data_IF_040851346651
#
_entry.id   IF_040851346651
#
_cell.length_a   1.000
_cell.length_b   1.000
_cell.length_c   1.000
_cell.angle_alpha   90.00
_cell.angle_beta   90.00
_cell.angle_gamma   90.00
#
_symmetry.space_group_name_H-M   'P 1'
#
loop_
_entity.id
_entity.type
_entity.pdbx_description
1 polymer ?
#
# COMPACT_ATOMS: atom_id res chain seq x y z
N UNK A 1 -1.21 -14.80 13.17
CA UNK A 1 -0.74 -14.11 12.12
C UNK A 1 0.87 -14.68 11.84
N UNK A 2 1.59 -14.88 12.36
CA UNK A 2 3.28 -15.36 11.88
C UNK A 2 2.70 -16.69 10.90
N UNK A 3 2.39 -17.76 11.77
CA UNK A 3 1.73 -18.93 10.96
C UNK A 3 0.94 -18.77 9.52
N UNK A 4 0.15 -18.09 9.33
CA UNK A 4 -0.44 -17.57 8.20
C UNK A 4 0.58 -16.87 7.54
N UNK A 5 1.41 -15.87 7.59
CA UNK A 5 2.68 -15.55 6.92
C UNK A 5 3.25 -16.98 6.31
N UNK A 6 3.73 -17.63 6.83
CA UNK A 6 4.84 -18.17 7.01
C UNK A 6 3.80 -19.30 5.63
N UNK A 7 2.45 -19.65 6.26
CA UNK A 7 1.57 -20.63 5.06
C UNK A 7 2.03 -19.95 3.69
N UNK A 8 1.34 -18.55 3.82
CA UNK A 8 1.22 -17.63 2.82
C UNK A 8 2.96 -17.85 1.42
N UNK A 9 3.36 -17.57 2.36
CA UNK A 9 5.47 -17.85 1.76
C UNK A 9 5.55 -19.06 1.53
N UNK A 10 5.39 -20.19 1.91
CA UNK A 10 5.46 -21.36 1.42
C UNK A 10 4.40 -21.87 0.11
N UNK A 11 2.98 -21.57 0.52
CA UNK A 11 2.19 -21.79 -0.61
C UNK A 11 2.77 -20.70 -1.79
N UNK A 12 3.04 -19.31 -1.75
CA UNK A 12 3.57 -18.69 -3.05
C UNK A 12 5.00 -19.46 -3.71
N UNK A 13 5.64 -19.78 -2.73
CA UNK A 13 6.86 -20.19 -2.78
C UNK A 13 6.51 -21.67 -4.13
N UNK A 14 5.79 -22.41 -3.55
CA UNK A 14 5.58 -23.63 -3.92
C UNK A 14 4.51 -23.27 -5.43
N UNK A 15 3.62 -22.47 -5.11
CA UNK A 15 2.84 -22.53 -6.55
C UNK A 15 3.68 -21.96 -7.64
N UNK A 16 5.01 -20.79 -7.32
CA UNK A 16 6.23 -20.17 -8.25
C UNK A 16 6.77 -21.11 -8.92
N UNK A 17 6.86 -21.96 -8.28
CA UNK A 17 8.23 -23.37 -8.28
C UNK A 17 7.72 -24.32 -9.54
N UNK A 18 6.09 -24.48 -9.33
CA UNK A 18 5.46 -25.46 -10.13
C UNK A 18 4.48 -25.12 -11.03
N UNK A 19 4.55 -23.75 -11.07
CA UNK A 19 3.71 -23.06 -12.52
C UNK A 19 4.03 -21.56 -12.60
N UNK A 20 5.45 -21.86 -13.32
CA UNK A 20 5.97 -20.78 -13.56
C UNK A 20 4.77 -19.68 -14.64
N UNK A 21 4.21 -18.65 -13.62
CA UNK A 21 3.10 -17.90 -14.16
C UNK A 21 3.48 -16.86 -14.93
N UNK A 22 2.68 -16.33 -15.77
CA UNK A 22 2.48 -15.29 -15.99
C UNK A 22 2.88 -13.70 -16.17
N UNK A 23 3.11 -13.94 -14.37
CA UNK A 23 4.01 -13.07 -14.12
C UNK A 23 5.57 -13.17 -14.36
N UNK A 24 6.35 -14.66 -14.34
CA UNK A 24 7.33 -14.59 -14.97
C UNK A 24 8.17 -13.51 -16.12
N UNK A 25 6.92 -13.79 -17.39
CA UNK A 25 6.95 -12.98 -18.54
C UNK A 25 6.63 -11.65 -18.03
N UNK A 26 6.18 -11.21 -17.24
CA UNK A 26 5.61 -9.85 -17.10
C UNK A 26 6.35 -9.17 -16.79
N UNK A 27 7.09 -9.57 -15.56
CA UNK A 27 8.82 -9.00 -15.56
C UNK A 27 10.19 -8.91 -16.33
N UNK A 28 9.50 -9.70 -17.45
CA UNK A 28 10.48 -9.90 -18.52
C UNK A 28 10.31 -8.51 -19.57
N UNK A 29 8.86 -8.02 -20.02
CA UNK A 29 8.53 -7.27 -20.64
C UNK A 29 9.14 -5.77 -19.63
N UNK A 30 8.89 -5.55 -18.09
CA UNK A 30 8.97 -4.29 -17.96
C UNK A 30 10.64 -4.29 -17.89
N UNK A 31 11.20 -5.25 -18.07
CA UNK A 31 12.81 -5.18 -17.99
C UNK A 31 13.16 -4.49 -19.47
N UNK A 32 12.20 -5.11 -20.25
CA UNK A 32 12.55 -4.63 -21.57
C UNK A 32 12.00 -3.30 -22.07
N UNK A 33 11.25 -2.79 -21.46
CA UNK A 33 10.38 -1.32 -21.18
C UNK A 33 11.30 -0.63 -20.74
N UNK A 34 12.05 -0.74 -20.09
CA UNK A 34 12.98 0.23 -18.66
C UNK A 34 14.16 0.58 -20.00
N UNK A 35 14.69 -0.37 -20.99
CA UNK A 35 15.58 0.29 -22.51
C UNK A 35 16.69 0.41 -21.29
N UNK A 36 17.47 -0.91 -21.60
CA UNK A 36 19.08 -0.74 -21.12
C UNK A 36 19.04 -0.81 -19.58
N UNK A 37 18.44 -2.25 -18.88
CA UNK A 37 19.08 -2.46 -17.96
C UNK A 37 20.61 -2.49 -17.43
N UNK A 38 21.16 -2.22 -16.94
CA UNK A 38 22.70 -2.25 -16.78
C UNK A 38 23.06 -3.55 -16.74
N UNK A 39 23.95 -4.35 -17.45
CA UNK A 39 24.64 -5.65 -17.13
C UNK A 39 25.27 -5.51 -15.72
N UNK A 40 24.61 -4.80 -14.71
CA UNK A 40 25.76 -5.38 -13.45
C UNK A 40 24.20 -5.28 -12.38
N UNK A 41 24.38 -5.50 -10.98
CA UNK A 41 23.35 -5.32 -9.81
C UNK A 41 23.51 -4.52 -9.12
N UNK A 42 24.77 -3.81 -9.53
CA UNK A 42 25.32 -2.85 -8.62
C UNK A 42 24.47 -1.42 -8.78
N UNK A 43 24.18 -0.73 -9.99
CA UNK A 43 23.70 0.27 -10.85
C UNK A 43 21.77 0.25 -9.77
N UNK A 44 21.11 -0.73 -10.28
CA UNK A 44 19.54 -1.12 -10.03
C UNK A 44 19.33 -0.87 -8.26
N UNK A 45 20.66 -1.78 -7.51
CA UNK A 45 20.60 -1.70 -6.52
C UNK A 45 21.01 -0.87 -5.58
N UNK A 46 22.07 0.27 -6.08
CA UNK A 46 21.91 1.74 -5.57
C UNK A 46 20.35 3.03 -5.81
N UNK A 47 20.47 2.61 -6.81
CA UNK A 47 19.17 2.95 -7.58
C UNK A 47 17.71 3.05 -6.80
N UNK A 48 17.63 1.94 -6.62
CA UNK A 48 16.83 1.31 -4.72
C UNK A 48 16.77 1.87 -4.20
N UNK A 49 17.67 1.79 -3.35
CA UNK A 49 17.96 2.83 -2.09
C UNK A 49 17.85 4.25 -2.21
N UNK A 50 18.80 4.90 -3.26
CA UNK A 50 18.17 6.09 -3.18
C UNK A 50 17.00 6.64 -3.38
N UNK A 51 16.21 5.26 -4.38
CA UNK A 51 14.53 5.96 -4.31
C UNK A 51 13.66 5.75 -3.05
N UNK A 52 14.09 4.61 -2.34
CA UNK A 52 13.59 4.53 -0.90
C UNK A 52 13.47 5.39 0.01
N UNK A 53 15.33 5.78 0.29
CA UNK A 53 15.19 6.94 0.88
C UNK A 53 14.87 8.32 0.47
N UNK A 54 14.73 8.56 -0.44
CA UNK A 54 14.23 9.91 -1.46
C UNK A 54 12.85 9.87 -1.22
N UNK A 55 11.97 8.89 -1.08
CA UNK A 55 10.78 8.73 -0.99
C UNK A 55 10.06 8.92 0.69
N UNK A 56 10.96 8.52 1.19
CA UNK A 56 11.09 8.45 2.47
C UNK A 56 10.89 9.25 3.50
N UNK A 57 12.03 10.34 3.13
CA UNK A 57 12.43 11.91 3.69
C UNK A 57 11.64 13.04 2.70
N UNK A 58 11.28 12.57 1.32
CA UNK A 58 10.28 13.12 0.49
C UNK A 58 8.64 13.50 1.40
N UNK A 59 8.38 11.80 1.82
CA UNK A 59 6.97 11.92 2.60
C UNK A 59 7.07 12.65 3.79
N UNK A 60 8.38 12.53 5.01
CA UNK A 60 8.17 13.66 5.99
C UNK A 60 8.60 14.65 5.58
N UNK A 61 8.92 15.39 4.76
CA UNK A 61 9.30 16.63 4.60
C UNK A 61 7.30 17.11 4.06
N UNK A 62 7.37 16.38 3.22
CA UNK A 62 5.97 16.95 2.74
C UNK A 62 4.58 17.19 3.82
N UNK A 63 4.92 15.86 5.09
CA UNK A 63 3.94 15.86 6.47
C UNK A 63 4.21 16.80 7.21
N UNK A 64 5.41 16.61 7.63
CA UNK A 64 6.28 18.41 8.60
C UNK A 64 5.52 19.66 7.79
N UNK A 65 5.96 20.05 6.78
CA UNK A 65 5.52 20.96 6.14
C UNK A 65 3.88 21.34 6.30
N UNK A 66 2.94 19.93 5.35
CA UNK A 66 1.45 20.15 5.76
C UNK A 66 0.98 20.45 7.42
N UNK A 67 1.66 19.82 8.46
CA UNK A 67 1.19 19.78 9.76
C UNK A 67 1.97 21.51 10.15
N UNK A 68 2.38 21.94 9.91
CA UNK A 68 3.11 23.13 10.15
C UNK A 68 2.12 24.66 9.45
N UNK A 69 1.51 24.18 8.21
CA UNK A 69 0.14 24.66 7.58
C UNK A 69 -1.23 24.77 8.18
N UNK A 70 -1.13 23.10 8.53
CA UNK A 70 -2.46 23.26 9.72
C UNK A 70 -2.44 23.45 10.93
N UNK A 71 -1.12 24.02 11.54
CA UNK A 71 -1.55 24.72 12.89
C UNK A 71 -1.66 26.06 12.49
N UNK A 72 -1.00 26.59 11.59
CA UNK A 72 -0.82 27.93 11.67
C UNK A 72 -2.43 28.35 11.01
N UNK A 73 -3.08 27.33 10.24
CA UNK A 73 -4.81 27.66 10.09
C UNK A 73 -5.58 26.87 11.35
N UNK A 74 -4.73 27.29 12.94
CA UNK A 74 -6.00 26.84 14.04
C UNK A 74 -6.16 25.11 13.90
N UNK A 75 -6.08 24.48 13.21
CA UNK A 75 -6.54 22.69 13.00
C UNK A 75 -5.55 22.09 14.45
N UNK A 76 -6.37 21.67 14.76
CA UNK A 76 -6.28 21.28 16.27
C UNK A 76 -5.50 19.86 16.31
N UNK A 77 -4.25 19.60 16.99
CA UNK A 77 -3.55 18.31 17.11
C UNK A 77 -4.05 16.89 16.64
N UNK A 78 -4.85 16.66 17.08
CA UNK A 78 -5.90 15.88 17.43
C UNK A 78 -6.34 15.18 15.64
N UNK A 79 -6.83 16.75 14.98
CA UNK A 79 -7.27 16.46 14.07
C UNK A 79 -6.10 16.27 12.82
N UNK A 80 -5.23 16.44 12.89
CA UNK A 80 -3.75 16.60 12.14
C UNK A 80 -2.94 15.14 12.37
N UNK A 81 -2.81 14.68 13.68
CA UNK A 81 -2.57 13.35 13.87
C UNK A 81 -3.51 12.12 12.94
N UNK A 82 -4.81 12.02 13.37
CA UNK A 82 -5.81 11.34 12.40
C UNK A 82 -5.77 11.37 11.11
N UNK A 83 -5.56 12.42 10.28
CA UNK A 83 -5.56 12.53 9.15
C UNK A 83 -3.98 12.66 8.68
N UNK A 84 -3.65 13.84 8.82
CA UNK A 84 -2.35 14.06 7.63
C UNK A 84 -1.12 13.48 8.31
N UNK A 85 -1.06 12.99 9.08
CA UNK A 85 0.34 12.05 9.68
C UNK A 85 -0.13 10.54 9.52
N UNK A 86 -1.36 10.44 9.77
CA UNK A 86 -2.31 8.91 9.47
C UNK A 86 -1.73 8.05 8.12
N UNK A 87 -2.28 9.64 6.95
CA UNK A 87 -2.25 9.72 5.44
C UNK A 87 -0.77 9.65 5.68
N UNK A 88 0.27 10.23 6.54
CA UNK A 88 1.75 10.24 5.53
C UNK A 88 2.62 9.64 5.40
N UNK A 89 2.60 8.32 6.92
CA UNK A 89 2.88 7.36 6.82
C UNK A 89 2.69 5.98 5.39
N UNK A 90 1.57 6.17 4.37
CA UNK A 90 1.25 6.09 3.70
C UNK A 90 1.74 6.46 2.21
N UNK A 91 2.02 7.53 2.14
CA UNK A 91 2.70 8.83 1.10
C UNK A 91 3.86 7.86 -0.27
N UNK A 92 4.76 7.25 0.65
CA UNK A 92 6.05 6.42 0.10
C UNK A 92 5.33 5.83 -1.14
N UNK A 93 4.68 4.88 -0.41
CA UNK A 93 3.70 3.54 -1.30
C UNK A 93 2.82 3.95 -2.14
N UNK A 94 2.13 5.18 -1.67
CA UNK A 94 0.94 6.16 -2.69
C UNK A 94 1.55 6.38 -3.87
N UNK A 95 3.06 7.28 -3.75
CA UNK A 95 3.72 7.50 -4.74
C UNK A 95 4.58 6.50 -5.97
N UNK A 96 4.90 5.57 -4.93
CA UNK A 96 5.79 4.67 -5.76
C UNK A 96 4.49 3.84 -6.81
N UNK A 97 3.17 3.33 -5.94
CA UNK A 97 2.17 2.73 -6.69
C UNK A 97 1.66 3.79 -8.12
N UNK A 98 1.28 4.77 -7.93
CA UNK A 98 1.27 5.60 -8.54
C UNK A 98 2.39 5.58 -10.22
N UNK A 99 3.40 6.15 -9.58
CA UNK A 99 4.80 6.12 -10.88
C UNK A 99 4.67 4.71 -11.05
N UNK A 100 4.39 3.49 -10.63
CA UNK A 100 4.30 2.24 -11.71
C UNK A 100 3.01 2.40 -12.68
N UNK A 101 1.78 2.91 -12.03
CA UNK A 101 0.80 3.10 -12.99
C UNK A 101 0.69 3.97 -14.12
N UNK A 102 1.29 4.89 -14.29
CA UNK A 102 1.78 5.55 -15.00
C UNK A 102 2.87 5.47 -15.92
N UNK A 103 3.35 4.47 -15.42
CA UNK A 103 4.04 4.08 -16.42
C UNK A 103 3.76 2.44 -17.38
N UNK A 104 2.54 2.82 -16.38
CA UNK A 104 1.55 1.42 -17.44
C UNK A 104 1.68 -0.27 -16.21
N UNK A 105 2.91 0.13 -15.41
CA UNK A 105 2.97 -1.25 -14.62
C UNK A 105 1.81 -1.25 -13.58
N UNK A 106 0.53 -1.89 -13.88
CA UNK A 106 -0.34 -1.78 -13.16
C UNK A 106 -0.69 -3.06 -12.51
N UNK A 107 0.16 -4.27 -12.68
CA UNK A 107 0.40 -5.29 -11.67
C UNK A 107 1.65 -4.92 -10.56
N UNK A 108 2.76 -4.00 -10.92
CA UNK A 108 3.36 -3.76 -9.72
C UNK A 108 2.75 -2.85 -9.10
N UNK A 109 1.81 -2.11 -9.51
CA UNK A 109 1.52 -1.34 -8.59
C UNK A 109 0.13 -1.52 -7.52
N UNK A 110 -1.06 -3.14 -8.37
CA UNK A 110 -1.44 -3.22 -7.15
C UNK A 110 -0.19 -4.39 -6.49
N UNK A 111 0.70 -4.91 -7.06
CA UNK A 111 1.39 -5.55 -5.84
C UNK A 111 1.88 -5.01 -4.98
N UNK A 112 2.04 -3.65 -4.94
CA UNK A 112 2.72 -2.79 -3.71
C UNK A 112 1.59 -2.50 -2.71
N UNK A 113 0.30 -2.28 -3.31
CA UNK A 113 -1.17 -2.59 -2.61
C UNK A 113 -1.16 -3.14 -1.31
N UNK A 114 -0.85 -4.52 -2.21
CA UNK A 114 -1.55 -5.47 -1.42
C UNK A 114 -0.43 -5.89 -0.65
N UNK A 115 0.58 -5.73 -1.17
CA UNK A 115 1.93 -6.24 -0.53
C UNK A 115 1.93 -5.52 1.03
N UNK A 116 2.12 -4.10 0.43
CA UNK A 116 2.01 -3.41 1.70
C UNK A 116 1.31 -3.63 2.97
N UNK A 117 -0.10 -3.70 2.62
CA UNK A 117 -1.67 -3.96 4.05
C UNK A 117 -0.73 -5.58 4.26
N UNK A 118 -0.86 -6.36 3.20
CA UNK A 118 -0.43 -7.26 4.45
C UNK A 118 0.92 -7.65 5.26
N UNK A 119 2.03 -6.81 4.68
CA UNK A 119 3.29 -6.91 6.05
C UNK A 119 2.47 -6.29 7.05
N UNK A 120 1.76 -4.90 6.77
CA UNK A 120 1.26 -4.27 7.80
C UNK A 120 0.33 -5.08 8.84
N UNK A 121 -0.66 -5.48 8.32
CA UNK A 121 -1.08 -7.14 9.02
C UNK A 121 0.24 -8.29 9.89
N UNK A 122 0.32 -8.72 8.74
CA UNK A 122 1.08 -10.04 9.02
C UNK A 122 2.65 -9.31 9.95
N UNK A 123 2.98 -8.92 9.34
CA UNK A 123 4.37 -8.19 10.56
C UNK A 123 4.52 -7.18 11.28
N UNK A 124 3.38 -6.43 10.81
CA UNK A 124 3.96 -5.59 12.07
C UNK A 124 2.88 -5.82 13.48
N UNK A 125 1.81 -5.36 12.67
CA UNK A 125 1.00 -5.69 13.94
C UNK A 125 0.86 -7.14 14.93
N UNK A 126 0.66 -8.26 13.38
CA UNK A 126 1.64 -9.42 14.01
C UNK A 126 2.85 -9.96 14.74
N UNK A 127 3.70 -9.10 14.57
CA UNK A 127 4.58 -8.82 15.39
C UNK A 127 4.49 -8.09 16.78
N UNK A 128 3.97 -6.91 16.40
CA UNK A 128 4.06 -5.97 17.89
C UNK A 128 3.00 -6.63 18.53
N UNK A 129 2.01 -7.45 18.35
CA UNK A 129 0.79 -8.26 19.27
C UNK A 129 1.68 -9.49 20.45
N UNK A 130 2.81 -9.50 19.80
CA UNK A 130 3.68 -10.99 20.60
C UNK A 130 4.22 -10.27 21.33
N UNK A 131 4.52 -9.24 21.75
CA UNK A 131 5.61 -8.42 22.57
C UNK A 131 4.37 -7.52 23.10
N UNK A 132 3.87 -6.98 23.05
CA UNK A 132 2.51 -6.65 23.89
C UNK A 132 0.97 -6.06 23.22
N UNK A 133 -0.04 -6.68 24.40
CA UNK A 133 -1.05 -6.39 24.06
C UNK A 133 -1.16 -5.30 23.49
N UNK A 134 -2.12 -5.14 21.68
CA UNK A 134 -2.80 -3.78 21.61
C UNK A 134 -4.10 -3.69 21.79
N UNK A 135 -4.20 -2.51 22.79
CA UNK A 135 -5.59 -2.21 22.98
C UNK A 135 -6.56 -1.57 21.50
N UNK A 136 -7.36 -2.60 21.09
CA UNK A 136 -8.28 -2.17 20.05
C UNK A 136 -9.60 -1.35 20.33
N UNK A 137 -9.79 -0.04 20.13
CA UNK A 137 -10.80 0.37 20.05
C UNK A 137 -12.16 -0.13 19.84
N UNK A 138 -13.40 0.37 20.63
CA UNK A 138 -14.41 -0.67 20.40
C UNK A 138 -15.07 -0.21 18.47
N UNK A 139 -15.00 0.83 18.45
CA UNK A 139 -15.33 1.37 16.97
C UNK A 139 -14.57 0.38 16.07
N UNK A 140 -13.07 0.48 15.86
CA UNK A 140 -12.39 -0.43 15.07
C UNK A 140 -13.25 -1.50 14.99
N UNK A 141 -13.59 -2.55 16.11
CA UNK A 141 -13.87 -4.15 15.80
C UNK A 141 -15.58 -4.20 15.15
N UNK A 142 -16.30 -2.67 15.53
CA UNK A 142 -17.53 -2.59 15.20
C UNK A 142 -17.90 -2.45 13.58
N UNK A 143 -16.73 -1.21 13.29
CA UNK A 143 -17.00 -0.76 11.84
C UNK A 143 -15.74 -0.75 10.61
N UNK A 144 -14.54 -0.42 11.66
CA UNK A 144 -13.85 -0.15 10.83
C UNK A 144 -13.01 -1.72 9.87
N UNK A 145 -12.77 -2.87 10.82
CA UNK A 145 -12.54 -3.61 10.37
C UNK A 145 -13.64 -4.25 9.35
N UNK A 146 -14.74 -3.87 9.51
CA UNK A 146 -15.82 -4.51 8.10
C UNK A 146 -15.74 -3.90 7.02
N UNK A 147 -15.48 -2.31 7.06
CA UNK A 147 -15.21 -1.82 6.04
C UNK A 147 -14.00 -2.06 5.14
N UNK A 148 -12.95 -2.01 6.20
CA UNK A 148 -11.53 -3.11 5.60
C UNK A 148 -11.76 -4.21 4.60
N UNK A 149 -12.41 -5.04 5.15
CA UNK A 149 -12.78 -6.62 4.45
C UNK A 149 -13.61 -6.11 3.09
N UNK A 150 -14.49 -5.37 3.14
CA UNK A 150 -15.33 -5.18 2.40
C UNK A 150 -15.18 -4.52 0.97
N UNK A 151 -14.02 -3.56 1.36
CA UNK A 151 -13.13 -2.95 -0.14
C UNK A 151 -12.31 -3.80 -0.25
N UNK A 152 -11.54 -4.41 0.53
CA UNK A 152 -10.70 -5.54 0.04
C UNK A 152 -11.34 -6.61 -0.78
N UNK A 153 -12.67 -7.20 -0.40
CA UNK A 153 -13.64 -8.56 -1.00
C UNK A 153 -13.64 -7.30 -2.48
N UNK A 154 -14.21 -6.12 -2.62
CA UNK A 154 -14.70 -5.51 -3.66
C UNK A 154 -13.76 -5.58 -4.22
N UNK A 155 -12.45 -5.10 -3.66
CA UNK A 155 -11.19 -4.93 -5.25
C UNK A 155 -10.68 -6.08 -5.72
N UNK A 156 -10.40 -7.14 -4.84
CA UNK A 156 -10.48 -8.81 -4.98
C UNK A 156 -11.22 -8.99 -6.20
N UNK A 157 -12.86 -8.68 -5.84
CA UNK A 157 -13.82 -9.31 -6.96
C UNK A 157 -13.79 -8.34 -8.71
N UNK A 158 -13.33 -6.78 -8.37
CA UNK A 158 -13.06 -6.19 -9.79
C UNK A 158 -11.59 -6.80 -10.58
N UNK A 159 -10.67 -6.87 -9.57
CA UNK A 159 -9.35 -7.46 -10.16
C UNK A 159 -9.64 -8.78 -11.06
N UNK A 160 -10.28 -10.19 -10.51
CA UNK A 160 -10.85 -11.01 -10.79
C UNK A 160 -11.71 -11.24 -11.76
N UNK A 161 -12.29 -10.08 -11.97
CA UNK A 161 -13.63 -10.32 -12.79
C UNK A 161 -13.21 -9.78 -14.33
N UNK A 162 -12.52 -8.42 -13.89
CA UNK A 162 -12.54 -7.40 -15.32
C UNK A 162 -10.93 -7.40 -15.41
N UNK A 163 -10.26 -8.60 -14.71
CA UNK A 163 -8.42 -9.03 -14.87
C UNK A 163 -7.61 -7.56 -15.13
N UNK A 164 -8.17 -6.25 -15.02
CA UNK A 164 -7.25 -4.84 -14.99
C UNK A 164 -8.26 -4.04 -14.15
N UNK A 165 -7.57 -3.31 -13.51
CA UNK A 165 -8.61 -2.14 -12.42
C UNK A 165 -8.78 -1.07 -13.66
N UNK A 166 -9.73 -0.93 -14.36
CA UNK A 166 -10.33 0.50 -14.90
C UNK A 166 -10.23 1.37 -14.49
N UNK A 167 -10.51 2.77 -14.66
CA UNK A 167 -10.56 4.22 -14.79
C UNK A 167 -11.66 4.37 -13.60
N UNK A 168 -13.43 3.37 -14.41
CA UNK A 168 -14.33 3.61 -13.33
C UNK A 168 -14.24 2.70 -12.39
N UNK A 169 -13.33 2.09 -12.45
CA UNK A 169 -13.36 0.71 -10.72
C UNK A 169 -12.81 1.77 -10.19
N UNK A 170 -11.71 2.81 -10.27
CA UNK A 170 -10.56 3.73 -9.77
C UNK A 170 -11.44 4.90 -8.88
N UNK A 171 -12.28 5.42 -9.77
CA UNK A 171 -12.91 6.51 -9.38
C UNK A 171 -13.96 6.12 -8.11
N UNK A 172 -14.34 4.94 -8.36
CA UNK A 172 -15.14 4.24 -7.40
C UNK A 172 -14.75 3.82 -5.96
N UNK A 173 -13.61 3.45 -5.89
CA UNK A 173 -13.04 3.60 -4.83
C UNK A 173 -12.30 4.66 -4.07
N UNK A 174 -12.03 5.50 -4.68
CA UNK A 174 -11.82 7.11 -4.62
C UNK A 174 -12.95 7.88 -3.94
N UNK A 175 -14.09 7.61 -4.51
CA UNK A 175 -15.47 8.07 -3.81
C UNK A 175 -15.46 7.25 -2.55
N UNK A 176 -15.40 6.11 -2.43
CA UNK A 176 -15.47 5.49 -1.09
C UNK A 176 -14.85 5.72 -0.16
N UNK A 177 -14.00 5.96 -0.50
CA UNK A 177 -12.74 6.32 0.27
C UNK A 177 -12.71 8.08 0.76
N UNK A 178 -13.42 8.54 0.13
CA UNK A 178 -13.90 9.92 0.92
C UNK A 178 -15.03 10.02 1.53
N UNK A 179 -16.23 9.22 1.15
CA UNK A 179 -17.36 8.77 1.88
C UNK A 179 -16.72 8.10 3.24
N UNK A 180 -15.65 7.63 3.71
CA UNK A 180 -15.23 6.79 4.84
C UNK A 180 -14.66 7.36 5.58
N UNK A 181 -13.97 8.56 5.38
CA UNK A 181 -13.07 9.67 5.33
C UNK A 181 -14.48 10.55 6.29
N UNK A 182 -15.29 11.21 5.53
CA UNK A 182 -16.29 12.04 6.18
C UNK A 182 -17.13 11.28 6.73
N UNK A 183 -17.62 10.39 7.19
CA UNK A 183 -18.08 9.45 8.23
C UNK A 183 -17.43 9.45 9.41
N UNK A 184 -16.36 9.28 9.33
CA UNK A 184 -14.57 9.05 10.29
C UNK A 184 -14.84 10.46 10.86
N UNK A 185 -15.01 11.65 10.39
CA UNK A 185 -14.75 13.17 10.96
C UNK A 185 -16.16 13.21 11.00
N UNK A 186 -17.34 12.84 11.09
CA UNK A 186 -18.61 13.33 11.52
C UNK A 186 -19.18 12.80 12.52
N UNK A 187 -18.09 11.68 13.24
CA UNK A 187 -18.90 11.01 14.03
C UNK A 187 -18.15 11.09 15.33
#
# INVERSE_FOLDING_TARGET
MLCVLVAIWYFTYKHDKNMPSHASNLHEDEVDEVGEVPSGWFKPIIATVIGIVALMFGAEWLVDGGVTVAREFGVSEAVIGLTLVAFGTSLPELAASMVAAFRGHSDVALGNVFGSNLLNLLVIIGGVSLITPIPVPAQILASDLWIMLAVTVALLLVTFAFRKLSRSAGVVFVIAYFVYVFQLVAA
#
